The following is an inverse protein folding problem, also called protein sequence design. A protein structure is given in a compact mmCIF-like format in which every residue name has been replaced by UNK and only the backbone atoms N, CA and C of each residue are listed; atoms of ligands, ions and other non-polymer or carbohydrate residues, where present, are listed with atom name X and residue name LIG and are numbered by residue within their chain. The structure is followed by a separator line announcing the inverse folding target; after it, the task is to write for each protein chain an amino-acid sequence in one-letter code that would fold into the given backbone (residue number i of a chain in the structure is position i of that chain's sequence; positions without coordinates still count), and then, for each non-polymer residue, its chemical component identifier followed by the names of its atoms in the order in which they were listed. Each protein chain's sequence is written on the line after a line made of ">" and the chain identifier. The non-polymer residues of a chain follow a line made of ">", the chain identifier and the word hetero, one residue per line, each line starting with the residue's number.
data_IF_177642116188
#
_entry.id   IF_177642116188
#
_cell.length_a   1.000
_cell.length_b   1.000
_cell.length_c   1.000
_cell.angle_alpha   90.00
_cell.angle_beta   90.00
_cell.angle_gamma   90.00
#
_symmetry.space_group_name_H-M   'P 1'
#
loop_
_entity.id
_entity.type
_entity.pdbx_description
1 polymer ?
#
# COMPACT_ATOMS: atom_id res chain seq x y z
N UNK A 1 -13.88 -24.37 14.95
CA UNK A 1 -15.33 -22.69 14.09
C UNK A 1 -14.24 -21.78 13.51
N UNK A 2 -14.79 -21.22 12.59
CA UNK A 2 -14.71 -20.15 11.17
C UNK A 2 -14.92 -19.06 11.94
N UNK A 3 -13.35 -17.80 11.75
CA UNK A 3 -13.93 -16.52 11.87
C UNK A 3 -14.14 -15.99 10.70
N UNK A 4 -14.48 -14.82 10.04
CA UNK A 4 -14.32 -13.81 9.34
C UNK A 4 -14.06 -12.43 10.00
N UNK A 5 -12.81 -11.53 9.18
CA UNK A 5 -12.37 -10.78 9.31
C UNK A 5 -13.03 -9.66 8.33
N UNK A 6 -13.75 -8.44 8.85
CA UNK A 6 -13.58 -7.58 7.97
C UNK A 6 -13.05 -6.41 8.23
N UNK A 7 -11.88 -5.47 7.05
CA UNK A 7 -11.55 -4.08 7.17
C UNK A 7 -12.21 -3.59 6.24
N UNK A 8 -12.71 -2.22 6.71
CA UNK A 8 -13.16 -1.41 5.59
C UNK A 8 -11.84 -0.30 5.73
N UNK A 9 -11.05 -0.46 4.53
CA UNK A 9 -10.10 1.05 4.05
C UNK A 9 -10.61 2.00 4.16
N UNK A 10 -9.80 2.80 5.03
CA UNK A 10 -10.16 4.09 4.76
C UNK A 10 -11.57 4.48 5.29
N UNK A 11 -12.53 3.44 6.11
CA UNK A 11 -14.07 4.03 6.24
C UNK A 11 -14.24 4.76 7.29
N UNK A 12 -13.21 4.97 8.14
CA UNK A 12 -13.24 6.16 8.97
C UNK A 12 -13.04 7.67 8.78
N UNK A 13 -13.87 8.37 9.22
CA UNK A 13 -13.64 9.76 9.08
C UNK A 13 -13.86 10.35 9.46
N UNK A 14 -14.34 11.84 9.69
CA UNK A 14 -14.37 12.86 10.51
C UNK A 14 -16.20 13.52 10.07
N UNK A 15 -16.67 14.10 10.78
CA UNK A 15 -18.03 14.78 10.62
C UNK A 15 -17.62 16.07 9.77
N UNK A 16 -18.64 15.80 8.91
CA UNK A 16 -18.41 17.13 7.73
C UNK A 16 -19.42 17.77 7.88
N UNK A 17 -19.38 19.19 7.62
CA UNK A 17 -20.64 20.28 7.84
C UNK A 17 -21.72 20.24 6.29
N UNK A 18 -21.09 19.46 5.32
CA UNK A 18 -21.61 19.39 4.10
C UNK A 18 -22.68 18.11 4.20
N UNK A 19 -22.30 17.12 5.55
CA UNK A 19 -23.23 16.09 5.61
C UNK A 19 -24.06 16.18 6.98
N UNK A 20 -24.02 17.79 7.01
CA UNK A 20 -25.01 17.99 8.42
C UNK A 20 -24.07 17.52 9.99
N UNK A 21 -22.76 17.59 10.11
CA UNK A 21 -21.84 17.65 11.08
C UNK A 21 -22.12 15.93 11.20
N UNK A 22 -22.38 15.16 10.00
CA UNK A 22 -21.91 13.70 10.08
C UNK A 22 -21.23 12.94 9.10
N UNK A 23 -20.57 12.10 9.61
CA UNK A 23 -19.73 11.09 8.94
C UNK A 23 -20.05 10.32 7.85
N UNK A 24 -19.59 10.17 6.56
CA UNK A 24 -20.27 9.51 5.70
C UNK A 24 -20.59 7.85 5.83
N UNK A 25 -19.92 7.32 6.51
CA UNK A 25 -20.46 6.25 6.92
C UNK A 25 -21.79 6.26 7.99
N UNK A 26 -21.76 7.30 8.35
CA UNK A 26 -23.46 7.64 9.57
C UNK A 26 -24.48 8.08 8.21
N UNK A 27 -24.04 8.64 7.24
CA UNK A 27 -25.24 9.01 5.96
C UNK A 27 -25.38 7.63 5.01
N UNK A 28 -24.53 7.05 4.85
CA UNK A 28 -24.84 5.63 3.86
C UNK A 28 -25.76 4.77 4.34
N UNK A 29 -26.04 4.22 3.80
CA UNK A 29 -27.39 3.61 3.92
C UNK A 29 -26.64 2.07 4.21
N UNK A 30 -26.64 1.38 5.89
CA UNK A 30 -25.78 0.22 5.70
C UNK A 30 -26.55 -0.39 6.49
N UNK A 31 -28.22 -1.29 6.11
CA UNK A 31 -28.73 -2.40 7.04
C UNK A 31 -28.33 -3.07 8.11
N UNK A 32 -27.23 -3.82 6.70
CA UNK A 32 -26.51 -5.32 7.19
C UNK A 32 -25.32 -5.03 7.92
N UNK A 33 -24.69 -4.01 8.66
CA UNK A 33 -23.80 -3.25 9.17
C UNK A 33 -24.59 -3.06 10.78
N UNK A 34 -25.64 -2.40 10.24
CA UNK A 34 -26.65 -1.94 11.35
C UNK A 34 -26.93 -3.28 12.07
N UNK A 35 -27.55 -4.08 11.28
CA UNK A 35 -27.67 -5.01 12.19
C UNK A 35 -26.74 -6.06 12.43
N UNK A 36 -25.63 -6.21 12.35
CA UNK A 36 -24.33 -6.80 13.08
C UNK A 36 -24.06 -6.01 14.19
N UNK A 37 -24.11 -4.65 13.83
CA UNK A 37 -24.09 -4.24 15.28
C UNK A 37 -25.03 -4.25 16.33
N UNK A 38 -25.77 -3.92 15.87
CA UNK A 38 -27.15 -4.64 17.15
C UNK A 38 -27.09 -6.02 17.89
N UNK A 39 -26.54 -6.74 16.65
CA UNK A 39 -26.83 -7.95 17.31
C UNK A 39 -25.25 -8.56 18.19
N UNK A 40 -24.57 -7.66 18.12
CA UNK A 40 -23.16 -7.88 18.36
C UNK A 40 -22.65 -6.78 19.80
N UNK A 41 -21.29 -7.11 19.54
CA UNK A 41 -20.36 -6.22 20.59
C UNK A 41 -19.97 -5.23 19.47
N UNK A 42 -20.06 -3.79 20.26
CA UNK A 42 -19.28 -2.75 19.80
C UNK A 42 -18.35 -1.92 20.35
N UNK A 43 -17.19 -1.74 19.81
CA UNK A 43 -16.08 -0.78 20.38
C UNK A 43 -15.22 -0.28 19.40
N UNK A 44 -14.65 0.81 19.99
CA UNK A 44 -13.22 1.39 19.21
C UNK A 44 -11.80 0.75 18.97
N UNK A 45 -11.38 0.63 18.53
CA UNK A 45 -10.23 -0.52 17.89
C UNK A 45 -9.03 1.02 17.20
N UNK A 46 -7.72 0.84 18.21
CA UNK A 46 -6.67 1.65 17.44
C UNK A 46 -5.69 -0.03 16.56
N UNK A 47 -5.47 0.73 14.89
CA UNK A 47 -4.98 -0.36 14.92
C UNK A 47 -3.47 0.56 14.22
N UNK A 48 -3.04 1.24 14.55
CA UNK A 48 -1.88 1.97 14.94
C UNK A 48 -1.43 1.92 15.84
N UNK A 49 -0.05 1.19 15.99
CA UNK A 49 0.73 1.56 17.28
C UNK A 49 1.04 2.79 17.48
N UNK A 50 1.39 3.75 18.70
CA UNK A 50 1.96 5.20 19.26
C UNK A 50 3.25 5.11 18.63
N UNK A 51 3.44 6.27 17.79
CA UNK A 51 4.69 6.52 17.04
C UNK A 51 4.51 5.97 15.45
N UNK A 52 4.00 5.24 15.47
CA UNK A 52 4.06 4.67 13.72
C UNK A 52 3.21 5.43 12.48
N UNK A 53 4.08 5.18 11.72
CA UNK A 53 3.35 6.17 10.31
C UNK A 53 1.46 5.57 10.13
N UNK A 54 0.45 6.02 9.96
CA UNK A 54 -0.38 5.26 9.75
C UNK A 54 -0.26 4.92 8.24
N UNK A 55 -0.40 3.33 8.17
CA UNK A 55 -0.47 2.56 6.83
C UNK A 55 -1.08 1.43 7.00
N UNK A 56 -1.97 1.33 5.39
CA UNK A 56 -2.24 -0.07 5.50
C UNK A 56 -1.80 -1.60 5.72
N UNK A 57 -0.31 -1.26 5.53
CA UNK A 57 0.69 -2.30 6.31
C UNK A 57 0.52 -2.74 7.89
N UNK A 58 1.37 -1.27 8.40
CA UNK A 58 1.22 -1.05 10.23
C UNK A 58 0.08 -1.72 10.19
N UNK A 59 -1.59 -1.49 9.72
CA UNK A 59 -3.01 -1.91 10.13
C UNK A 59 -2.78 -3.58 10.27
N UNK A 60 -2.83 -3.65 9.28
CA UNK A 60 -3.19 -5.43 8.58
C UNK A 60 -2.25 -6.17 9.49
N UNK A 61 -0.99 -5.86 10.07
CA UNK A 61 -0.42 -6.48 10.82
C UNK A 61 -0.89 -6.70 12.12
N UNK A 62 -1.50 -5.32 12.60
CA UNK A 62 -2.17 -5.27 14.34
C UNK A 62 -3.38 -6.19 14.24
N UNK A 63 -4.12 -6.11 12.85
CA UNK A 63 -5.39 -6.89 12.71
C UNK A 63 -5.61 -8.05 12.69
N UNK A 64 -4.18 -8.67 12.49
CA UNK A 64 -3.75 -10.35 12.30
C UNK A 64 -3.13 -10.11 13.38
N UNK A 65 -3.02 -9.98 14.17
CA UNK A 65 -2.20 -9.93 15.48
C UNK A 65 -0.92 -9.87 15.72
N UNK A 66 -0.07 -9.36 15.08
CA UNK A 66 1.47 -9.67 14.67
C UNK A 66 1.51 -8.08 16.02
N UNK A 67 2.58 -7.75 16.64
CA UNK A 67 3.55 -6.67 16.65
C UNK A 67 3.79 -6.05 15.66
N UNK A 68 3.45 -4.59 15.57
CA UNK A 68 4.50 -4.06 14.49
C UNK A 68 5.55 -3.06 14.73
N UNK A 69 5.43 -3.17 15.81
CA UNK A 69 6.84 -2.49 16.87
C UNK A 69 7.64 -3.74 16.61
N UNK A 70 7.80 -5.03 16.57
CA UNK A 70 9.02 -5.86 16.44
C UNK A 70 9.03 -6.28 14.94
N UNK A 71 7.97 -6.58 13.92
CA UNK A 71 7.62 -7.29 12.84
C UNK A 71 8.00 -6.17 11.73
N UNK A 72 7.20 -5.21 11.87
CA UNK A 72 7.19 -4.02 10.33
C UNK A 72 8.96 -3.78 10.40
N UNK A 73 8.82 -4.31 8.91
CA UNK A 73 10.28 -3.95 8.00
C UNK A 73 9.99 -3.30 7.05
N UNK A 74 9.25 -2.48 7.02
CA UNK A 74 8.89 -1.33 6.04
C UNK A 74 7.38 -2.11 4.69
N UNK A 75 7.83 -1.11 3.98
CA UNK A 75 6.70 -1.81 2.89
C UNK A 75 7.39 -2.28 1.50
N UNK A 76 8.71 -2.32 1.44
CA UNK A 76 9.39 -3.08 0.40
C UNK A 76 9.11 -4.68 0.45
N UNK A 77 9.87 -5.15 1.95
CA UNK A 77 9.73 -6.46 2.28
C UNK A 77 8.84 -7.29 1.95
N UNK A 78 7.47 -6.43 2.29
CA UNK A 78 5.82 -6.76 2.52
C UNK A 78 5.69 -7.02 0.78
N UNK A 79 5.86 -5.98 0.14
CA UNK A 79 5.42 -6.32 -1.88
C UNK A 79 6.37 -7.12 -2.41
N UNK A 80 7.64 -7.30 -1.75
CA UNK A 80 8.64 -8.23 -2.50
C UNK A 80 7.57 -9.65 -2.36
N UNK A 81 7.53 -10.62 -0.80
CA UNK A 81 6.70 -11.04 -0.40
C UNK A 81 5.55 -11.33 -1.02
N UNK A 82 4.90 -10.57 -1.09
CA UNK A 82 3.67 -10.56 -2.24
C UNK A 82 4.12 -11.22 -3.94
N UNK A 83 5.07 -10.59 -4.36
CA UNK A 83 5.63 -11.04 -5.65
C UNK A 83 6.23 -12.42 -5.54
N UNK A 84 6.36 -12.88 -4.07
CA UNK A 84 7.45 -14.23 -4.19
C UNK A 84 8.71 -14.19 -4.47
N UNK A 85 9.09 -13.20 -4.10
CA UNK A 85 10.89 -12.69 -3.77
C UNK A 85 11.22 -12.96 -2.54
N UNK A 86 12.29 -13.44 -2.37
CA UNK A 86 12.93 -14.15 -0.93
C UNK A 86 13.85 -13.21 -0.27
N UNK A 87 14.23 -12.25 0.26
CA UNK A 87 14.77 -11.35 0.72
C UNK A 87 15.53 -12.11 1.72
N UNK A 88 16.98 -11.93 2.17
CA UNK A 88 17.64 -12.22 2.94
C UNK A 88 18.02 -11.69 4.05
N UNK A 89 18.39 -11.35 5.00
CA UNK A 89 18.52 -10.74 6.82
C UNK A 89 19.01 -9.17 6.25
N UNK A 90 19.97 -9.21 4.95
CA UNK A 90 20.73 -8.10 5.33
C UNK A 90 19.89 -7.34 4.07
N UNK A 91 19.06 -7.87 3.26
CA UNK A 91 18.65 -7.27 1.45
C UNK A 91 17.92 -5.94 2.05
N UNK A 92 17.86 -5.13 0.98
CA UNK A 92 16.87 -4.06 1.18
C UNK A 92 15.81 -3.75 -0.02
N UNK A 93 14.81 -3.72 0.33
CA UNK A 93 13.34 -4.27 -0.66
C UNK A 93 13.19 -2.16 -1.19
N UNK A 94 13.43 -1.55 -2.08
CA UNK A 94 12.88 -0.62 -2.95
C UNK A 94 11.87 -0.44 -3.52
N UNK A 95 10.75 0.29 -3.18
CA UNK A 95 9.90 0.10 -4.36
C UNK A 95 10.29 1.20 -5.59
N UNK A 96 10.45 1.15 -6.39
CA UNK A 96 10.65 1.94 -7.66
C UNK A 96 9.31 1.96 -8.77
N UNK A 97 9.36 2.88 -8.97
CA UNK A 97 8.09 3.53 -10.09
C UNK A 97 8.45 4.36 -11.64
N UNK A 98 7.86 3.96 -12.20
CA UNK A 98 8.53 3.93 -13.75
C UNK A 98 7.22 5.43 -13.92
N UNK A 99 8.37 6.56 -14.04
CA UNK A 99 7.43 8.40 -14.14
C UNK A 99 7.83 8.59 -15.56
N UNK A 100 7.16 9.71 -16.29
CA UNK A 100 7.50 10.41 -17.22
C UNK A 100 7.84 11.49 -16.57
N UNK A 101 8.91 11.86 -17.02
CA UNK A 101 9.88 13.19 -16.44
C UNK A 101 9.47 14.35 -18.00
N UNK A 102 9.09 15.41 -17.51
CA UNK A 102 9.19 16.51 -18.08
C UNK A 102 10.25 17.60 -18.46
N UNK A 103 10.45 18.14 -19.65
CA UNK A 103 11.93 18.32 -20.43
C UNK A 103 13.28 17.70 -19.36
N UNK A 104 13.22 16.73 -20.02
CA UNK A 104 14.63 16.05 -19.25
C UNK A 104 15.72 16.30 -20.26
N UNK A 105 17.12 16.19 -19.01
CA UNK A 105 18.22 16.47 -18.76
C UNK A 105 18.36 18.18 -18.98
N UNK A 106 17.79 19.00 -18.48
CA UNK A 106 17.41 20.14 -18.35
C UNK A 106 17.35 20.51 -16.71
N UNK A 107 18.23 21.81 -16.46
CA UNK A 107 18.23 22.32 -14.48
C UNK A 107 16.40 22.73 -14.43
N UNK A 108 15.54 22.58 -15.54
CA UNK A 108 14.07 22.62 -15.22
C UNK A 108 13.15 21.49 -15.48
N UNK A 109 14.14 20.28 -15.41
CA UNK A 109 13.31 19.33 -15.54
C UNK A 109 12.16 18.99 -14.01
N UNK A 110 10.61 18.33 -14.46
CA UNK A 110 9.75 18.08 -13.62
C UNK A 110 9.48 16.79 -14.08
N UNK A 111 8.36 16.32 -12.57
CA UNK A 111 8.05 14.80 -12.53
C UNK A 111 6.49 15.19 -13.54
N UNK A 112 6.11 14.74 -14.79
CA UNK A 112 5.01 15.06 -15.32
C UNK A 112 3.98 13.71 -15.16
N UNK A 113 4.00 12.88 -14.70
CA UNK A 113 3.68 11.80 -14.56
C UNK A 113 4.27 10.87 -13.97
N UNK A 114 3.75 10.64 -12.52
CA UNK A 114 4.02 9.87 -11.40
C UNK A 114 4.06 7.86 -11.70
N UNK A 115 3.01 7.91 -12.99
CA UNK A 115 2.46 6.75 -13.14
C UNK A 115 2.68 6.59 -15.19
N UNK A 116 3.80 7.07 -15.40
CA UNK A 116 3.99 7.16 -16.74
C UNK A 116 3.24 6.78 -17.63
N UNK A 117 1.69 7.80 -17.58
CA UNK A 117 0.97 7.66 -18.60
C UNK A 117 -0.50 6.48 -18.07
N UNK A 118 -0.10 5.61 -16.87
CA UNK A 118 -0.51 4.42 -16.85
C UNK A 118 0.00 3.29 -17.77
N UNK A 119 1.47 3.28 -17.89
CA UNK A 119 2.24 2.24 -18.46
C UNK A 119 1.36 0.95 -18.55
N UNK A 120 1.14 0.33 -19.68
CA UNK A 120 0.66 -1.26 -19.12
C UNK A 120 1.86 -2.05 -18.44
N UNK A 121 1.49 -3.18 -18.40
CA UNK A 121 2.69 -3.95 -17.54
C UNK A 121 3.28 -4.37 -18.10
N UNK A 122 2.67 -5.00 -18.97
CA UNK A 122 3.24 -5.92 -20.59
C UNK A 122 4.88 -4.53 -21.31
N UNK A 123 4.28 -3.59 -21.65
CA UNK A 123 5.39 -2.62 -21.96
C UNK A 123 6.49 -1.89 -20.34
N UNK A 124 5.98 -2.00 -19.30
CA UNK A 124 6.95 -2.10 -18.10
C UNK A 124 7.72 -2.95 -17.69
N UNK A 125 7.35 -4.18 -17.93
CA UNK A 125 7.78 -5.68 -17.67
C UNK A 125 9.40 -5.31 -18.79
N UNK A 126 8.64 -5.19 -19.88
CA UNK A 126 10.00 -5.23 -20.62
C UNK A 126 11.15 -4.06 -20.60
N UNK A 127 10.57 -2.51 -20.48
CA UNK A 127 11.74 -1.78 -19.47
C UNK A 127 12.53 -2.20 -17.96
N UNK A 128 11.75 -3.14 -17.03
CA UNK A 128 12.36 -3.57 -15.86
C UNK A 128 13.38 -4.56 -16.23
N UNK A 129 13.17 -5.16 -17.18
CA UNK A 129 14.10 -6.66 -17.06
C UNK A 129 15.29 -5.94 -18.31
N UNK A 130 15.32 -4.64 -18.89
CA UNK A 130 16.13 -4.61 -19.78
C UNK A 130 16.59 -3.36 -18.80
N UNK A 131 16.36 -2.88 -17.55
CA UNK A 131 16.89 -2.30 -16.80
C UNK A 131 18.01 -3.27 -15.89
N UNK A 132 17.76 -4.47 -15.81
CA UNK A 132 17.98 -5.36 -14.38
C UNK A 132 19.06 -6.22 -15.26
N UNK A 133 19.26 -6.43 -17.09
CA UNK A 133 20.06 -7.37 -17.70
C UNK A 133 21.12 -6.17 -17.23
N UNK A 134 21.20 -4.58 -17.69
CA UNK A 134 21.92 -3.77 -18.18
C UNK A 134 22.72 -3.11 -16.73
N UNK A 135 22.33 -3.20 -15.79
CA UNK A 135 22.64 -2.79 -14.41
C UNK A 135 22.27 -3.36 -12.98
N UNK A 136 21.84 -4.39 -13.30
CA UNK A 136 21.87 -5.60 -12.20
C UNK A 136 23.14 -6.40 -12.40
N UNK A 137 22.98 -6.96 -10.68
CA UNK A 137 23.80 -8.08 -10.33
C UNK A 137 23.75 -8.80 -9.37
N UNK A 138 24.33 -9.50 -8.51
CA UNK A 138 24.06 -10.29 -7.58
C UNK A 138 23.78 -9.24 -5.89
N UNK A 139 24.17 -7.99 -6.20
CA UNK A 139 23.84 -7.38 -5.19
C UNK A 139 22.77 -6.16 -5.49
N UNK A 140 22.23 -6.21 -6.70
CA UNK A 140 21.24 -4.80 -7.01
C UNK A 140 20.53 -5.63 -8.27
N UNK A 141 19.40 -5.97 -8.27
CA UNK A 141 18.04 -6.72 -8.96
C UNK A 141 17.07 -5.79 -8.81
N UNK A 142 16.53 -5.81 -9.95
CA UNK A 142 15.24 -5.45 -10.43
C UNK A 142 13.96 -6.30 -10.62
N UNK A 143 13.13 -6.12 -10.54
CA UNK A 143 11.51 -7.33 -10.40
C UNK A 143 10.16 -6.61 -10.94
N UNK A 144 9.54 -6.84 -11.82
CA UNK A 144 8.91 -6.11 -12.76
C UNK A 144 7.44 -6.61 -12.34
N UNK A 145 6.91 -5.66 -11.05
CA UNK A 145 5.31 -5.33 -10.85
C UNK A 145 4.21 -4.96 -11.90
N UNK A 146 3.62 -4.20 -11.33
CA UNK A 146 1.84 -3.95 -11.70
C UNK A 146 2.03 -2.21 -12.43
N UNK A 147 1.89 -2.27 -13.14
CA UNK A 147 1.79 -1.16 -14.40
C UNK A 147 3.38 -0.43 -14.19
N UNK A 148 3.13 0.92 -13.38
CA UNK A 148 4.39 1.39 -13.05
C UNK A 148 5.30 1.30 -11.55
N UNK A 149 4.50 0.56 -11.04
CA UNK A 149 4.99 -0.49 -9.80
C UNK A 149 5.79 -0.94 -9.51
N UNK A 150 7.13 -1.21 -9.42
CA UNK A 150 7.88 -2.19 -9.17
C UNK A 150 9.17 -2.60 -7.81
N UNK A 151 9.97 -3.33 -7.66
CA UNK A 151 10.95 -3.75 -6.94
C UNK A 151 12.39 -3.26 -7.55
#
# INVERSE_FOLDING_TARGET
>A
MKYVVLLGDGMADYPSQKLGGKTPLQCALTPFLDQIASQGTLGLVDTIPQGMVPGSDVANLSVLGYNPEETYTGRGPLEAASMGIHLGPNDIAYRCNLVTIGAPGTDQAFMDDFTAGHISSAEAREVIQDINKKIGSSQLQFYPGVGYRHL
#
